data_IF_553039735578
#
_entry.id   IF_553039735578
#
_cell.length_a   1.000
_cell.length_b   1.000
_cell.length_c   1.000
_cell.angle_alpha   90.00
_cell.angle_beta   90.00
_cell.angle_gamma   90.00
#
_symmetry.space_group_name_H-M   'P 1'
#
loop_
_entity.id
_entity.type
_entity.pdbx_description
1 polymer ?
#
# COMPACT_ATOMS: atom_id res chain seq x y z
N UNK A 1 2.12 27.63 -30.62
CA UNK A 1 0.66 27.90 -30.01
C UNK A 1 0.19 25.98 -29.78
N UNK A 2 0.58 25.72 -29.09
CA UNK A 2 -0.14 23.80 -28.64
C UNK A 2 -0.98 24.34 -28.15
N UNK A 3 -1.98 23.33 -29.31
CA UNK A 3 -3.18 22.86 -28.44
C UNK A 3 -3.46 22.55 -26.96
N UNK A 4 -4.39 22.54 -26.22
CA UNK A 4 -4.62 22.69 -24.85
C UNK A 4 -5.22 20.78 -25.35
N UNK A 5 -4.36 19.64 -24.76
CA UNK A 5 -4.58 18.41 -24.69
C UNK A 5 -6.25 18.24 -24.20
N UNK A 6 -6.83 17.47 -25.15
CA UNK A 6 -8.52 16.99 -25.07
C UNK A 6 -7.88 16.30 -23.34
N UNK A 7 -8.40 17.09 -22.49
CA UNK A 7 -8.85 16.56 -21.22
C UNK A 7 -8.89 14.87 -21.64
N UNK A 8 -8.66 13.93 -21.12
CA UNK A 8 -9.44 12.66 -21.39
C UNK A 8 -10.65 12.53 -20.61
N UNK A 9 -11.35 12.06 -21.52
CA UNK A 9 -12.90 11.44 -21.09
C UNK A 9 -13.08 10.85 -19.95
N UNK A 10 -11.68 10.10 -19.26
CA UNK A 10 -11.88 8.99 -18.59
C UNK A 10 -11.04 9.44 -17.38
N UNK A 11 -11.24 8.99 -16.00
CA UNK A 11 -10.79 9.77 -14.81
C UNK A 11 -11.06 8.16 -14.18
N UNK A 12 -9.84 7.18 -13.54
CA UNK A 12 -9.93 6.47 -12.84
C UNK A 12 -9.86 6.47 -11.73
N UNK A 13 -9.18 7.86 -11.30
CA UNK A 13 -9.01 7.80 -9.80
C UNK A 13 -10.20 8.47 -9.07
N UNK A 14 -11.00 9.46 -10.23
CA UNK A 14 -12.82 10.29 -9.50
C UNK A 14 -13.52 8.63 -9.35
N UNK A 15 -13.00 8.01 -10.29
CA UNK A 15 -14.19 6.91 -10.66
C UNK A 15 -14.03 5.86 -9.33
N UNK A 16 -13.33 5.85 -8.36
CA UNK A 16 -12.83 5.09 -7.37
C UNK A 16 -13.73 5.71 -6.48
N UNK A 17 -13.73 7.12 -5.55
CA UNK A 17 -13.90 7.70 -5.01
C UNK A 17 -15.90 7.88 -5.39
N UNK A 18 -15.76 7.97 -6.49
CA UNK A 18 -17.80 8.33 -6.97
C UNK A 18 -18.11 6.54 -6.80
N UNK A 19 -17.49 5.45 -7.27
CA UNK A 19 -18.05 3.97 -6.91
C UNK A 19 -18.03 3.35 -6.02
N UNK A 20 -17.10 4.15 -4.24
CA UNK A 20 -17.25 4.00 -3.10
C UNK A 20 -18.52 4.52 -2.38
N UNK A 21 -18.92 6.10 -2.97
CA UNK A 21 -19.84 6.72 -2.56
C UNK A 21 -20.96 6.04 -3.22
N UNK A 22 -21.36 5.64 -3.97
CA UNK A 22 -22.60 5.05 -4.51
C UNK A 22 -22.99 3.79 -3.64
N UNK A 23 -21.65 2.87 -4.05
CA UNK A 23 -22.23 1.75 -2.98
C UNK A 23 -22.38 1.94 -1.86
N UNK A 24 -22.14 2.92 -1.05
CA UNK A 24 -22.66 3.40 0.57
C UNK A 24 -23.52 4.11 0.55
N UNK A 25 -24.13 4.56 -0.02
CA UNK A 25 -25.63 5.29 -0.51
C UNK A 25 -26.38 4.73 -1.01
N UNK A 26 -27.57 5.16 -0.72
CA UNK A 26 -29.03 5.15 -1.37
C UNK A 26 -29.88 6.77 -1.67
N UNK A 27 -28.59 7.72 -1.57
CA UNK A 27 -28.63 9.26 -2.16
C UNK A 27 -28.73 9.71 -3.61
N UNK A 28 -28.83 8.77 -4.90
CA UNK A 28 -28.40 8.52 -6.11
C UNK A 28 -30.02 8.44 -6.65
N UNK A 29 -29.80 8.93 -7.92
CA UNK A 29 -30.85 8.58 -8.84
C UNK A 29 -30.77 8.29 -10.45
N UNK A 30 -30.87 6.92 -11.00
CA UNK A 30 -30.74 7.31 -12.48
C UNK A 30 -31.84 7.92 -13.19
N UNK A 31 -31.32 8.75 -14.35
CA UNK A 31 -32.21 9.36 -15.22
C UNK A 31 -33.24 8.68 -15.69
N UNK A 32 -34.42 8.74 -15.89
CA UNK A 32 -35.32 8.04 -16.31
C UNK A 32 -35.56 8.17 -17.93
N UNK A 33 -35.04 9.06 -18.56
CA UNK A 33 -34.81 9.42 -20.22
C UNK A 33 -33.69 9.21 -20.37
N UNK A 34 -32.87 8.71 -21.86
CA UNK A 34 -31.49 9.11 -22.35
C UNK A 34 -31.22 10.17 -22.46
N UNK A 35 -29.57 10.62 -22.33
CA UNK A 35 -27.97 10.00 -22.09
C UNK A 35 -28.23 9.16 -20.63
N UNK A 36 -28.58 8.02 -20.52
CA UNK A 36 -28.24 7.43 -19.23
C UNK A 36 -27.35 8.36 -18.27
N UNK A 37 -28.12 9.03 -17.02
CA UNK A 37 -27.03 9.89 -16.11
C UNK A 37 -27.58 9.35 -15.29
N UNK A 38 -26.36 9.43 -14.27
CA UNK A 38 -26.18 8.80 -12.61
C UNK A 38 -26.20 10.67 -11.82
N UNK A 39 -27.36 10.50 -11.06
CA UNK A 39 -27.66 12.27 -10.41
C UNK A 39 -27.27 11.89 -8.80
N UNK A 40 -26.66 12.92 -8.34
CA UNK A 40 -26.13 12.49 -6.85
C UNK A 40 -27.49 14.22 -6.75
N UNK A 41 -28.06 14.01 -5.99
CA UNK A 41 -28.09 15.24 -5.49
C UNK A 41 -27.84 16.02 -4.25
N UNK A 42 -27.52 17.53 -4.31
CA UNK A 42 -26.49 18.05 -3.29
C UNK A 42 -27.53 19.14 -2.30
N UNK A 43 -28.39 19.45 -2.56
CA UNK A 43 -29.71 19.95 -1.85
C UNK A 43 -31.30 19.93 -3.14
N UNK A 44 -31.72 21.02 -2.40
CA UNK A 44 -33.45 20.83 -3.05
C UNK A 44 -33.31 21.69 -4.36
N UNK A 45 -32.25 22.35 -4.63
CA UNK A 45 -31.65 23.39 -6.29
C UNK A 45 -31.15 22.66 -6.74
N UNK A 46 -29.95 21.96 -6.10
CA UNK A 46 -28.45 21.47 -6.83
C UNK A 46 -28.28 19.96 -6.90
N UNK A 47 -27.88 19.37 -8.17
CA UNK A 47 -27.53 18.17 -8.21
C UNK A 47 -26.15 17.97 -8.77
N UNK A 48 -25.31 16.97 -8.80
CA UNK A 48 -24.01 16.64 -9.58
C UNK A 48 -24.73 15.42 -10.66
N UNK A 49 -24.77 15.61 -12.20
CA UNK A 49 -25.12 14.80 -13.38
C UNK A 49 -23.57 14.14 -13.64
N UNK A 50 -23.56 12.47 -13.76
CA UNK A 50 -22.42 12.17 -14.06
C UNK A 50 -23.26 10.81 -15.56
N UNK A 51 -22.89 11.41 -16.72
CA UNK A 51 -22.95 10.16 -17.86
C UNK A 51 -22.38 8.88 -17.75
N UNK A 52 -23.39 8.17 -17.44
CA UNK A 52 -22.62 6.48 -17.75
C UNK A 52 -22.56 6.15 -19.17
N UNK A 53 -20.99 5.87 -19.16
CA UNK A 53 -20.66 4.88 -20.22
C UNK A 53 -20.82 3.98 -19.63
N UNK A 54 -21.05 3.33 -18.49
CA UNK A 54 -20.86 1.95 -18.52
C UNK A 54 -21.77 1.68 -16.86
N UNK A 55 -23.26 1.06 -16.91
CA UNK A 55 -23.66 0.65 -15.46
C UNK A 55 -23.71 -0.64 -15.17
N UNK A 56 -22.69 -0.96 -13.44
CA UNK A 56 -22.43 -2.04 -13.10
C UNK A 56 -23.52 -2.00 -12.19
N UNK A 57 -24.52 -3.42 -11.92
CA UNK A 57 -24.98 -4.00 -10.99
C UNK A 57 -24.30 -4.36 -9.28
N UNK A 58 -22.83 -4.48 -9.50
CA UNK A 58 -21.64 -4.36 -8.70
C UNK A 58 -20.76 -3.14 -8.36
N UNK A 59 -21.70 -1.89 -8.74
CA UNK A 59 -20.99 -0.16 -8.59
C UNK A 59 -19.94 -0.34 -9.30
N UNK A 60 -19.63 -1.09 -10.42
CA UNK A 60 -18.04 -1.04 -11.02
C UNK A 60 -18.41 0.20 -12.29
N UNK A 61 -19.27 1.33 -12.07
CA UNK A 61 -19.48 1.98 -13.08
C UNK A 61 -18.36 2.57 -13.61
N UNK A 62 -18.83 3.34 -14.54
CA UNK A 62 -17.43 4.02 -15.69
C UNK A 62 -18.68 5.42 -15.79
N UNK A 63 -18.06 6.43 -15.44
CA UNK A 63 -18.84 7.86 -15.76
C UNK A 63 -17.82 8.33 -17.24
N UNK A 64 -18.74 9.49 -17.54
CA UNK A 64 -17.90 10.38 -19.07
C UNK A 64 -17.95 11.44 -18.10
N UNK A 65 -16.59 11.92 -18.05
CA UNK A 65 -16.14 13.30 -17.15
C UNK A 65 -16.01 14.55 -18.75
N UNK A 66 -16.59 15.73 -18.61
CA UNK A 66 -16.66 16.03 -16.86
C UNK A 66 -18.01 15.77 -16.95
N UNK A 67 -18.19 15.82 -14.94
CA UNK A 67 -19.23 16.09 -14.48
C UNK A 67 -20.26 17.62 -14.85
N UNK A 68 -21.18 17.52 -14.40
CA UNK A 68 -21.91 18.50 -14.50
C UNK A 68 -22.77 18.63 -13.33
N UNK A 69 -22.95 19.84 -13.19
CA UNK A 69 -23.88 20.38 -11.74
C UNK A 69 -24.18 21.58 -12.50
N UNK A 70 -26.28 21.01 -11.98
CA UNK A 70 -27.15 21.06 -12.53
C UNK A 70 -27.96 22.18 -11.21
N UNK A 71 -28.05 23.20 -11.59
CA UNK A 71 -29.25 23.94 -10.73
C UNK A 71 -30.39 25.22 -11.50
N UNK A 72 -30.91 25.47 -10.30
CA UNK A 72 -32.20 26.47 -11.13
C UNK A 72 -31.77 27.27 -12.37
N UNK A 73 -30.23 27.63 -12.78
CA UNK A 73 -29.49 29.01 -13.45
C UNK A 73 -29.46 28.14 -14.27
N UNK A 74 -29.21 26.75 -14.59
CA UNK A 74 -28.42 26.11 -15.23
C UNK A 74 -27.48 25.14 -15.72
N UNK A 75 -26.84 24.49 -16.27
CA UNK A 75 -25.97 23.08 -16.49
C UNK A 75 -24.86 23.51 -16.35
N UNK A 76 -23.96 23.49 -15.65
CA UNK A 76 -22.08 23.33 -15.95
C UNK A 76 -21.36 22.57 -15.43
N UNK A 77 -20.03 22.35 -16.18
CA UNK A 77 -18.94 21.04 -16.41
C UNK A 77 -18.30 21.50 -15.02
N UNK A 78 -18.10 20.42 -13.97
CA UNK A 78 -17.19 20.85 -12.65
C UNK A 78 -16.14 19.97 -12.95
N UNK A 79 -14.95 20.22 -12.37
CA UNK A 79 -13.74 19.26 -12.20
C UNK A 79 -13.71 18.43 -10.78
N UNK A 80 -12.99 17.42 -10.66
CA UNK A 80 -12.87 16.25 -9.69
C UNK A 80 -13.18 17.24 -8.25
N UNK A 81 -11.98 18.34 -8.48
CA UNK A 81 -11.97 18.86 -7.10
C UNK A 81 -12.94 19.98 -6.61
N UNK A 82 -13.60 20.27 -7.44
CA UNK A 82 -15.29 20.85 -7.22
C UNK A 82 -15.90 20.05 -6.84
N UNK A 83 -16.44 18.75 -7.58
CA UNK A 83 -17.65 17.94 -7.22
C UNK A 83 -17.19 17.29 -5.96
N UNK A 84 -15.90 17.05 -5.83
CA UNK A 84 -15.59 16.34 -4.28
C UNK A 84 -15.99 17.02 -3.33
N UNK A 85 -15.55 18.41 -3.23
CA UNK A 85 -15.72 19.50 -2.27
C UNK A 85 -17.49 19.30 -2.17
N UNK A 86 -18.39 19.59 -2.89
CA UNK A 86 -19.64 19.79 -2.82
C UNK A 86 -20.35 18.55 -2.15
N UNK A 87 -20.10 17.12 -2.53
CA UNK A 87 -20.08 16.02 -2.33
C UNK A 87 -19.73 16.04 -0.49
N UNK A 88 -18.58 16.73 -0.14
CA UNK A 88 -18.13 16.10 1.40
C UNK A 88 -18.88 17.63 1.91
N UNK A 89 -19.16 18.57 1.76
CA UNK A 89 -20.57 19.30 2.18
C UNK A 89 -21.38 19.20 2.38
N UNK A 90 -21.95 18.39 1.31
CA UNK A 90 -22.84 17.43 1.44
C UNK A 90 -23.03 16.88 2.75
N UNK A 91 -22.39 15.81 2.83
CA UNK A 91 -21.85 15.22 4.09
C UNK A 91 -21.80 15.50 5.51
N UNK A 92 -21.03 16.76 5.25
CA UNK A 92 -20.74 17.31 6.51
C UNK A 92 -21.92 17.41 6.98
N UNK A 93 -23.29 18.61 6.27
CA UNK A 93 -24.16 18.75 6.61
C UNK A 93 -25.15 17.61 7.21
N UNK A 94 -25.84 16.50 6.24
CA UNK A 94 -26.12 15.56 6.43
C UNK A 94 -25.79 14.55 7.96
N UNK A 95 -24.20 14.41 8.14
CA UNK A 95 -23.97 13.61 9.48
C UNK A 95 -23.36 14.70 10.34
N UNK A 96 -23.36 16.32 10.64
CA UNK A 96 -22.99 16.83 11.56
C UNK A 96 -21.27 16.72 11.92
N UNK A 97 -20.80 16.50 10.70
CA UNK A 97 -18.97 16.60 11.34
C UNK A 97 -18.26 17.55 11.40
N UNK A 98 -17.77 17.42 12.18
CA UNK A 98 -16.38 18.45 12.18
C UNK A 98 -15.58 18.83 10.99
N UNK A 99 -15.48 20.51 10.62
CA UNK A 99 -14.78 20.91 9.60
C UNK A 99 -13.52 20.28 9.64
N UNK A 100 -12.52 20.02 10.28
CA UNK A 100 -11.38 19.72 10.62
C UNK A 100 -11.59 17.98 9.59
N UNK A 101 -12.26 17.39 10.36
CA UNK A 101 -12.08 15.97 9.52
C UNK A 101 -12.53 16.01 8.07
N UNK A 102 -13.53 16.68 7.74
CA UNK A 102 -14.12 17.17 6.62
C UNK A 102 -12.46 17.34 5.20
N UNK A 103 -12.13 18.52 6.25
CA UNK A 103 -10.97 19.17 5.60
C UNK A 103 -9.73 18.13 5.13
N UNK A 104 -9.31 17.60 6.23
CA UNK A 104 -8.71 16.14 6.32
C UNK A 104 -8.76 14.99 5.19
N UNK A 105 -10.25 14.70 5.27
CA UNK A 105 -10.50 13.88 4.06
C UNK A 105 -10.39 14.52 2.63
N UNK A 106 -10.73 15.49 2.68
CA UNK A 106 -10.68 15.85 1.15
C UNK A 106 -9.21 16.04 0.82
N UNK A 107 -8.78 16.73 1.66
CA UNK A 107 -7.06 16.99 1.28
C UNK A 107 -6.46 15.24 0.30
N UNK A 108 -6.80 14.21 1.65
CA UNK A 108 -6.26 13.07 1.25
C UNK A 108 -6.93 12.52 -0.03
N UNK A 109 -8.21 12.94 -0.73
CA UNK A 109 -8.75 12.48 -1.77
C UNK A 109 -7.87 12.83 -2.59
N UNK A 110 -8.10 14.46 -2.70
CA UNK A 110 -7.23 15.51 -3.91
C UNK A 110 -5.47 14.75 -3.58
N UNK A 111 -4.86 14.26 -3.00
CA UNK A 111 -3.58 14.07 -3.13
C UNK A 111 -3.65 12.17 -3.66
N UNK A 112 -4.75 11.94 -2.92
CA UNK A 112 -4.33 10.47 -3.97
C UNK A 112 -4.90 10.24 -5.45
N UNK A 113 -5.56 11.55 -5.72
CA UNK A 113 -6.32 11.76 -7.15
C UNK A 113 -5.04 12.49 -7.94
N UNK A 114 -4.02 13.08 -7.22
CA UNK A 114 -2.84 13.90 -8.18
C UNK A 114 -1.64 12.81 -8.38
N UNK A 115 -1.64 12.00 -6.94
CA UNK A 115 -0.85 10.70 -7.12
C UNK A 115 -0.62 9.66 -8.31
N UNK A 116 -2.35 9.47 -8.47
CA UNK A 116 -2.65 8.26 -9.33
C UNK A 116 -2.61 8.99 -10.90
N UNK A 117 -2.71 10.07 -10.93
CA UNK A 117 -2.64 10.96 -12.41
C UNK A 117 -0.80 11.15 -12.76
N UNK A 118 -0.09 11.56 -11.46
CA UNK A 118 1.48 11.50 -11.95
C UNK A 118 1.96 9.85 -12.36
N UNK A 119 1.80 8.76 -11.31
CA UNK A 119 1.53 7.55 -11.72
C UNK A 119 1.41 7.32 -12.95
N UNK A 120 -0.06 7.36 -13.80
CA UNK A 120 -0.37 7.16 -15.15
C UNK A 120 0.50 8.00 -16.54
N UNK A 121 1.16 9.28 -16.38
CA UNK A 121 1.32 9.79 -16.83
C UNK A 121 2.78 9.98 -17.03
N UNK A 122 3.27 8.72 -15.64
CA UNK A 122 4.89 8.19 -16.06
C UNK A 122 5.00 7.23 -16.68
N UNK A 123 4.30 5.79 -16.37
CA UNK A 123 3.98 4.59 -16.32
C UNK A 123 3.69 4.39 -18.00
N UNK A 124 4.36 5.27 -19.09
CA UNK A 124 4.51 4.61 -20.47
C UNK A 124 4.69 3.42 -20.67
N UNK A 125 5.16 2.15 -19.82
CA UNK A 125 5.28 1.25 -20.33
C UNK A 125 3.85 -0.07 -19.16
N UNK A 126 3.19 0.59 -19.09
CA UNK A 126 1.78 -0.01 -18.66
C UNK A 126 1.30 -0.61 -19.64
N UNK A 127 0.91 0.29 -20.95
CA UNK A 127 0.11 -0.17 -22.43
C UNK A 127 0.45 -1.58 -22.64
N UNK A 128 1.79 -1.50 -22.82
CA UNK A 128 2.53 -2.82 -23.43
C UNK A 128 2.73 -4.12 -22.31
N UNK A 129 1.79 -4.15 -21.10
CA UNK A 129 1.80 -4.94 -20.28
C UNK A 129 0.46 -5.87 -20.94
N UNK A 130 -0.28 -5.45 -21.80
CA UNK A 130 -1.44 -5.86 -22.37
C UNK A 130 -0.84 -7.08 -23.34
N UNK A 131 0.22 -7.20 -23.84
CA UNK A 131 1.07 -7.79 -24.80
C UNK A 131 1.51 -9.29 -24.78
N UNK A 132 1.55 -9.86 -23.30
CA UNK A 132 1.98 -11.05 -23.24
C UNK A 132 1.76 -11.39 -21.29
N UNK A 133 1.31 -12.48 -21.34
CA UNK A 133 1.27 -13.28 -19.81
C UNK A 133 2.16 -12.66 -18.79
N UNK A 134 1.84 -11.76 -17.65
CA UNK A 134 2.70 -11.01 -16.68
C UNK A 134 3.12 -12.10 -15.93
N UNK A 135 4.49 -11.59 -15.53
CA UNK A 135 4.88 -12.97 -14.18
C UNK A 135 4.28 -12.05 -12.84
N UNK A 136 4.88 -12.42 -11.49
CA UNK A 136 4.71 -12.00 -10.39
C UNK A 136 5.18 -10.67 -10.09
N UNK A 137 6.31 -10.30 -10.39
CA UNK A 137 6.92 -9.15 -10.24
C UNK A 137 6.12 -7.59 -10.83
N UNK A 138 5.89 -8.15 -12.21
CA UNK A 138 4.66 -7.16 -13.22
C UNK A 138 3.42 -6.72 -12.65
N UNK A 139 3.52 -8.33 -12.74
CA UNK A 139 1.31 -7.79 -11.79
C UNK A 139 1.45 -7.36 -10.96
N UNK A 140 2.68 -7.36 -9.77
CA UNK A 140 2.43 -6.91 -8.10
C UNK A 140 2.82 -5.26 -8.69
N UNK A 141 3.28 -5.05 -9.45
CA UNK A 141 3.77 -3.14 -9.56
C UNK A 141 2.57 -2.62 -11.36
N UNK A 142 1.68 -3.77 -11.11
CA UNK A 142 0.67 -2.87 -12.71
C UNK A 142 -0.45 -2.31 -12.01
N UNK A 143 -0.53 -2.27 -10.29
CA UNK A 143 -1.61 -1.73 -10.18
C UNK A 143 -1.84 -0.12 -9.44
N UNK A 144 -2.11 0.83 -10.69
CA UNK A 144 -1.87 2.03 -10.56
C UNK A 144 -3.21 2.97 -9.95
N UNK A 145 -3.94 2.22 -10.23
CA UNK A 145 -5.43 2.61 -9.71
C UNK A 145 -5.74 2.83 -7.85
N UNK A 146 -5.06 1.73 -7.65
CA UNK A 146 -5.31 1.25 -6.04
C UNK A 146 -6.79 0.48 -6.05
N UNK A 147 -6.73 0.57 -4.43
CA UNK A 147 -8.21 0.10 -4.27
C UNK A 147 -9.74 0.71 -5.31
N UNK A 148 -10.37 -0.22 -5.71
CA UNK A 148 -11.28 0.47 -7.04
C UNK A 148 -12.81 1.07 -6.20
N UNK A 149 -13.04 0.90 -4.57
CA UNK A 149 -13.69 1.34 -3.95
C UNK A 149 -13.51 2.49 -2.76
N UNK A 150 -12.56 2.88 -2.82
CA UNK A 150 -11.88 3.41 -1.28
C UNK A 150 -11.75 5.01 -2.16
N UNK A 151 -11.95 5.94 -1.02
CA UNK A 151 -11.94 7.56 -1.65
C UNK A 151 -10.49 8.03 -1.90
N UNK A 152 -9.36 7.20 -1.68
CA UNK A 152 -8.62 7.99 -1.63
C UNK A 152 -7.10 6.79 -1.52
N UNK A 153 -7.23 5.80 -2.75
CA UNK A 153 -6.65 4.40 -2.54
C UNK A 153 -4.84 4.38 -2.87
N UNK A 154 -4.50 6.02 -3.49
CA UNK A 154 -3.19 6.30 -3.18
C UNK A 154 -2.62 7.38 -2.19
N UNK A 155 -3.41 7.97 -0.99
CA UNK A 155 -3.18 8.26 -0.23
C UNK A 155 -2.16 7.31 0.60
N UNK A 156 -0.57 7.97 0.88
CA UNK A 156 0.48 7.71 1.38
C UNK A 156 1.68 8.34 2.18
N UNK A 157 0.75 9.26 3.04
CA UNK A 157 1.62 10.35 4.10
C UNK A 157 1.80 8.71 5.36
N UNK A 158 3.43 9.48 5.44
CA UNK A 158 3.67 10.83 5.56
C UNK A 158 5.42 10.54 4.10
N UNK A 159 5.08 9.92 3.00
CA UNK A 159 5.92 9.85 1.93
C UNK A 159 5.87 11.20 1.37
N UNK A 160 7.15 11.95 1.30
CA UNK A 160 6.86 12.67 -0.01
C UNK A 160 7.40 12.02 -1.18
N UNK A 161 7.49 12.91 -2.21
CA UNK A 161 7.72 12.37 -3.37
C UNK A 161 8.69 11.52 -4.14
N UNK A 162 9.41 12.23 -3.85
CA UNK A 162 10.82 11.20 -3.67
C UNK A 162 11.00 9.73 -2.96
N UNK A 163 10.88 9.61 -2.04
CA UNK A 163 9.87 8.44 -1.15
C UNK A 163 8.59 7.79 -1.79
N UNK A 164 8.08 8.28 -1.92
CA UNK A 164 6.86 7.81 -3.08
C UNK A 164 6.99 6.55 -4.34
N UNK A 165 7.82 7.30 -5.33
CA UNK A 165 8.69 7.22 -6.41
C UNK A 165 9.83 6.07 -6.01
N UNK A 166 10.23 5.89 -5.16
CA UNK A 166 11.06 4.77 -4.26
C UNK A 166 10.15 3.74 -4.06
N UNK A 167 9.50 3.64 -3.17
CA UNK A 167 8.63 2.20 -2.00
C UNK A 167 7.73 2.59 -2.25
N UNK A 168 7.04 2.55 -3.51
CA UNK A 168 5.47 1.97 -3.66
C UNK A 168 5.46 1.52 -5.34
N UNK A 169 4.85 0.62 -5.21
CA UNK A 169 4.44 -0.12 -6.59
C UNK A 169 5.14 0.28 -7.81
N UNK A 170 3.88 1.46 -7.67
CA UNK A 170 3.43 2.81 -8.61
C UNK A 170 4.48 3.18 -9.88
N UNK A 171 5.72 3.03 -9.79
CA UNK A 171 6.68 3.41 -10.39
C UNK A 171 7.59 2.53 -10.87
N UNK A 172 7.03 1.39 -10.59
CA UNK A 172 7.96 -0.16 -10.59
C UNK A 172 9.35 -0.05 -9.96
N UNK A 173 9.45 0.68 -9.01
CA UNK A 173 10.60 0.77 -8.40
C UNK A 173 11.58 -0.42 -7.86
N UNK A 174 13.03 -0.75 -7.85
CA UNK A 174 13.58 -1.31 -6.88
C UNK A 174 15.01 -0.75 -6.37
N UNK A 175 14.90 -1.60 -4.98
CA UNK A 175 16.27 -1.10 -4.49
C UNK A 175 16.62 -2.17 -3.06
N UNK A 176 17.80 -2.10 -3.23
CA UNK A 176 18.39 -3.17 -2.11
C UNK A 176 17.75 -3.12 -0.52
N UNK A 177 18.00 -3.73 0.52
CA UNK A 177 17.57 -3.72 1.26
C UNK A 177 18.74 -3.34 2.04
N UNK A 178 18.31 -2.41 3.65
CA UNK A 178 19.17 -1.90 4.37
C UNK A 178 19.84 -2.48 5.54
N UNK A 179 20.76 -2.89 6.00
CA UNK A 179 21.17 -3.94 6.56
C UNK A 179 21.50 -3.14 8.02
N UNK A 180 21.97 -4.04 9.69
CA UNK A 180 22.40 -3.55 10.68
C UNK A 180 23.19 -4.93 10.83
N UNK A 181 24.26 -4.70 11.82
CA UNK A 181 24.87 -6.05 12.58
C UNK A 181 24.54 -5.84 13.70
N UNK A 182 23.62 -6.94 14.66
CA UNK A 182 22.75 -6.36 16.09
C UNK A 182 23.09 -7.45 16.66
N UNK A 183 23.58 -6.91 17.61
CA UNK A 183 24.10 -8.23 19.12
C UNK A 183 22.27 -9.06 19.34
N UNK A 184 22.63 -10.40 19.46
CA UNK A 184 22.14 -11.71 19.38
C UNK A 184 20.89 -11.13 20.94
N UNK A 185 21.38 -10.56 21.66
CA UNK A 185 20.43 -10.17 22.49
C UNK A 185 19.39 -8.87 22.54
N UNK A 186 19.62 -7.87 21.32
CA UNK A 186 18.65 -7.02 20.87
C UNK A 186 17.61 -7.55 19.94
N UNK A 187 18.46 -9.29 19.14
CA UNK A 187 17.20 -9.65 18.63
C UNK A 187 15.99 -10.21 19.09
N UNK A 188 14.79 -10.24 18.39
CA UNK A 188 13.67 -10.99 18.97
C UNK A 188 13.23 -11.35 17.97
N UNK A 189 12.73 -12.99 17.51
CA UNK A 189 11.97 -13.54 16.75
C UNK A 189 11.78 -14.82 16.93
N UNK A 190 11.48 -15.16 15.88
CA UNK A 190 10.95 -17.48 15.97
C UNK A 190 11.15 -17.39 14.49
N UNK A 191 11.16 -18.86 14.24
CA UNK A 191 11.01 -19.64 13.10
C UNK A 191 11.07 -20.79 13.06
N UNK A 192 10.10 -21.38 11.94
CA UNK A 192 10.23 -22.89 12.00
C UNK A 192 11.52 -23.89 11.04
N UNK A 193 12.06 -24.70 10.73
CA UNK A 193 12.32 -25.35 9.95
C UNK A 193 13.38 -25.10 10.19
N UNK A 194 14.19 -23.68 10.27
CA UNK A 194 15.73 -23.45 10.80
C UNK A 194 15.14 -22.44 11.82
N UNK A 195 16.26 -22.16 13.16
CA UNK A 195 15.96 -21.08 14.22
C UNK A 195 16.30 -20.12 13.48
N UNK A 196 16.04 -19.20 14.43
CA UNK A 196 16.04 -17.83 13.40
C UNK A 196 17.73 -17.24 13.59
N UNK A 197 18.14 -17.73 13.80
CA UNK A 197 20.30 -17.52 13.70
C UNK A 197 20.20 -18.48 11.93
N UNK A 198 19.77 -19.23 12.05
CA UNK A 198 20.06 -19.75 10.86
C UNK A 198 19.20 -19.17 9.46
N UNK A 199 18.03 -18.52 9.86
CA UNK A 199 16.95 -18.23 9.09
C UNK A 199 18.01 -17.14 8.12
N UNK A 200 18.09 -16.10 9.40
CA UNK A 200 18.96 -14.71 8.75
C UNK A 200 20.09 -14.91 8.32
N UNK A 201 20.99 -15.99 8.84
CA UNK A 201 22.58 -16.37 8.07
C UNK A 201 21.77 -16.67 6.79
N UNK A 202 20.90 -17.55 6.36
CA UNK A 202 20.66 -17.75 5.14
C UNK A 202 20.18 -16.80 4.13
N UNK A 203 19.38 -15.87 4.83
CA UNK A 203 18.23 -14.70 4.22
C UNK A 203 19.98 -13.90 4.25
N UNK A 204 20.44 -13.34 4.61
CA UNK A 204 21.87 -12.56 4.22
C UNK A 204 22.61 -13.24 3.29
N UNK A 205 23.14 -14.90 3.65
CA UNK A 205 24.15 -15.50 2.68
C UNK A 205 23.35 -14.99 1.10
N UNK A 206 22.29 -14.92 0.70
CA UNK A 206 21.34 -14.98 -0.46
C UNK A 206 21.20 -14.03 -0.74
N UNK A 207 21.09 -12.98 -0.19
CA UNK A 207 20.51 -11.65 -0.72
C UNK A 207 21.78 -10.38 -0.32
N UNK A 208 22.65 -10.17 0.67
CA UNK A 208 23.55 -9.50 0.69
C UNK A 208 25.31 -10.41 1.27
N UNK A 209 25.55 -11.39 0.26
CA UNK A 209 27.04 -12.35 0.43
C UNK A 209 27.62 -11.11 1.02
N UNK A 210 28.32 -9.98 0.55
CA UNK A 210 29.29 -9.05 0.77
C UNK A 210 29.30 -8.79 2.04
N UNK A 211 28.26 -8.76 3.29
CA UNK A 211 28.34 -8.66 4.37
C UNK A 211 28.26 -9.73 5.15
N UNK A 212 28.72 -10.67 5.15
CA UNK A 212 28.69 -12.06 5.70
C UNK A 212 30.21 -12.40 6.26
N UNK A 213 31.12 -11.04 6.77
CA UNK A 213 32.05 -10.66 6.60
C UNK A 213 31.84 -9.99 8.41
N UNK A 214 30.37 -9.26 8.73
CA UNK A 214 30.63 -8.84 9.89
C UNK A 214 29.17 -9.38 10.50
N UNK A 215 29.19 -11.18 10.27
CA UNK A 215 28.22 -12.14 10.71
C UNK A 215 29.36 -13.06 11.74
N UNK A 216 28.78 -12.70 13.07
CA UNK A 216 29.17 -14.06 14.04
C UNK A 216 28.66 -14.68 15.01
N UNK A 217 29.30 -15.21 15.92
CA UNK A 217 28.29 -15.99 17.22
C UNK A 217 26.88 -14.91 17.59
N UNK A 218 27.79 -13.89 17.76
CA UNK A 218 27.25 -12.66 18.68
C UNK A 218 26.47 -12.06 17.99
N UNK A 219 26.96 -11.33 16.88
CA UNK A 219 26.85 -9.84 15.98
C UNK A 219 25.81 -10.93 14.99
N UNK A 220 24.12 -10.86 14.54
CA UNK A 220 23.83 -10.85 13.79
C UNK A 220 23.61 -9.99 12.43
N UNK A 221 23.22 -10.16 10.80
CA UNK A 221 23.18 -9.34 9.79
C UNK A 221 21.32 -9.67 10.09
N UNK A 222 20.89 -8.29 9.89
CA UNK A 222 19.45 -8.25 10.63
C UNK A 222 18.93 -7.11 9.34
N UNK A 223 17.92 -7.46 8.27
CA UNK A 223 16.95 -6.70 7.16
C UNK A 223 16.53 -5.62 7.74
N UNK A 224 16.37 -4.72 7.21
CA UNK A 224 14.94 -3.30 7.50
C UNK A 224 14.79 -3.28 6.07
N UNK A 225 13.50 -2.22 5.62
CA UNK A 225 13.36 -1.66 4.80
C UNK A 225 14.25 -0.13 4.82
N UNK A 226 14.69 0.38 3.68
CA UNK A 226 15.35 1.47 3.57
C UNK A 226 14.66 3.19 4.55
N UNK A 227 13.25 3.15 4.35
CA UNK A 227 13.14 3.79 5.00
C UNK A 227 12.60 4.33 6.64
N UNK A 228 12.49 2.95 6.78
CA UNK A 228 11.73 2.67 7.98
C UNK A 228 13.55 2.68 8.96
N UNK A 229 14.83 1.88 8.38
CA UNK A 229 15.86 2.05 9.02
C UNK A 229 16.09 3.05 9.25
N UNK A 230 16.35 4.48 8.07
CA UNK A 230 16.70 5.76 8.35
C UNK A 230 15.36 6.46 9.86
N UNK A 231 14.32 5.63 9.54
CA UNK A 231 13.34 6.52 10.95
C UNK A 231 13.63 5.82 11.98
N UNK A 232 14.06 4.48 12.16
CA UNK A 232 14.23 3.76 13.32
C UNK A 232 15.94 4.66 13.64
N UNK A 233 16.44 5.15 13.27
CA UNK A 233 18.25 5.79 13.01
C UNK A 233 17.48 7.19 14.18
N UNK A 234 16.55 7.38 13.93
CA UNK A 234 16.07 9.02 14.36
C UNK A 234 16.01 8.33 15.79
N UNK A 235 15.46 7.42 15.82
CA UNK A 235 14.41 7.02 17.34
C UNK A 235 15.69 7.14 18.86
N UNK A 236 15.32 7.82 20.03
CA UNK A 236 16.23 7.34 21.37
C UNK A 236 16.43 6.46 21.19
N UNK A 237 15.65 5.38 21.49
CA UNK A 237 15.94 3.69 21.92
C UNK A 237 16.76 3.26 21.29
N UNK A 238 16.78 3.34 19.66
CA UNK A 238 17.71 2.91 18.81
C UNK A 238 19.19 3.51 18.46
N UNK A 239 19.27 4.96 18.80
CA UNK A 239 20.39 5.20 19.18
C UNK A 239 21.32 5.41 20.63
N UNK A 240 20.67 4.76 21.35
CA UNK A 240 21.25 3.85 22.65
C UNK A 240 21.87 2.72 22.32
N UNK A 241 21.28 1.70 21.25
CA UNK A 241 21.80 0.75 20.81
C UNK A 241 23.04 0.60 20.35
N UNK A 242 23.38 2.02 19.52
CA UNK A 242 24.70 2.83 18.81
C UNK A 242 25.51 2.65 19.49
N UNK A 243 25.13 3.84 20.80
CA UNK A 243 25.97 4.31 21.76
C UNK A 243 26.74 2.97 22.70
N UNK A 244 26.40 1.94 22.46
CA UNK A 244 26.71 0.58 23.19
C UNK A 244 27.06 -0.56 22.25
N UNK A 245 27.14 0.40 21.19
CA UNK A 245 27.99 -0.68 20.23
C UNK A 245 27.18 -2.21 20.32
N UNK A 246 26.04 -2.10 20.39
CA UNK A 246 24.87 -3.66 20.05
C UNK A 246 24.72 -3.01 18.86
N UNK A 247 24.31 -2.28 17.86
CA UNK A 247 23.92 -2.17 16.85
C UNK A 247 25.36 -1.01 15.62
N UNK A 248 25.46 -1.88 14.77
CA UNK A 248 26.09 -0.72 13.83
C UNK A 248 25.48 -0.94 12.72
N UNK A 249 25.67 0.10 11.88
CA UNK A 249 24.26 0.83 10.23
C UNK A 249 25.47 0.16 8.95
N UNK A 250 24.96 -1.12 8.57
CA UNK A 250 26.03 -1.47 7.28
C UNK A 250 25.31 -0.46 5.94
N UNK A 251 24.41 -0.12 6.02
CA UNK A 251 24.01 0.64 4.74
C UNK A 251 23.20 -0.51 3.91
N UNK A 252 23.00 -0.31 2.65
CA UNK A 252 21.92 -0.55 2.13
C UNK A 252 23.18 -2.03 0.87
N UNK A 253 22.54 -3.30 0.71
CA UNK A 253 23.48 -3.66 0.24
C UNK A 253 22.48 -5.09 -0.38
N UNK A 254 22.82 -5.36 -1.33
CA UNK A 254 22.44 -6.69 -1.80
C UNK A 254 22.05 -6.62 -3.23
N UNK A 255 20.52 -7.90 -3.15
CA UNK A 255 20.10 -8.30 -4.08
C UNK A 255 18.51 -7.00 -4.17
N UNK A 256 18.05 -7.11 -5.69
CA UNK A 256 16.99 -5.77 -5.71
C UNK A 256 15.97 -6.28 -5.35
N UNK A 257 15.22 -5.65 -4.28
CA UNK A 257 13.84 -6.15 -4.01
C UNK A 257 12.62 -4.87 -4.82
N UNK A 258 11.70 -5.34 -5.12
CA UNK A 258 10.36 -4.51 -5.47
C UNK A 258 9.80 -4.57 -4.81
N UNK A 259 8.84 -3.27 -4.31
CA UNK A 259 8.09 -3.42 -3.50
C UNK A 259 6.33 -3.87 -3.98
N UNK A 260 5.35 -4.72 -3.38
CA UNK A 260 4.29 -5.63 -3.88
C UNK A 260 3.34 -4.59 -3.84
N UNK A 261 2.09 -4.92 -4.53
CA UNK A 261 0.36 -4.02 -4.16
C UNK A 261 0.61 -3.38 -2.47
N UNK A 262 1.13 -4.45 -1.87
CA UNK A 262 0.92 -3.97 -0.22
C UNK A 262 2.11 -2.62 0.28
N UNK A 263 2.92 -2.70 -1.13
CA UNK A 263 4.25 -1.47 -0.16
C UNK A 263 5.14 -1.97 0.26
N UNK A 264 4.80 -2.75 1.72
CA UNK A 264 5.43 -3.51 3.08
C UNK A 264 5.74 -4.54 2.66
N UNK A 265 5.28 -5.22 1.72
CA UNK A 265 5.90 -6.78 1.31
C UNK A 265 6.74 -6.86 0.00
N UNK A 266 7.78 -6.96 0.12
CA UNK A 266 8.88 -6.84 -0.63
C UNK A 266 9.43 -8.26 -1.26
N UNK A 267 9.56 -8.52 -2.95
CA UNK A 267 9.57 -9.46 -3.43
C UNK A 267 11.16 -9.38 -4.36
N UNK A 268 11.56 -11.00 -3.96
CA UNK A 268 13.15 -11.02 -4.91
C UNK A 268 13.05 -11.76 -5.68
N UNK A 269 13.34 -11.95 -6.75
CA UNK A 269 13.01 -13.24 -7.72
C UNK A 269 13.99 -14.64 -7.29
N UNK A 270 15.55 -13.74 -6.89
CA UNK A 270 16.32 -14.90 -6.28
C UNK A 270 16.31 -15.30 -4.69
N UNK A 271 15.65 -14.81 -4.32
CA UNK A 271 15.34 -14.85 -2.46
C UNK A 271 14.46 -16.60 -2.40
N UNK A 272 14.47 -17.42 -1.30
CA UNK A 272 13.84 -17.92 -1.09
C UNK A 272 12.69 -17.46 -0.13
N UNK A 273 12.81 -16.48 0.70
CA UNK A 273 11.89 -16.00 1.61
C UNK A 273 11.50 -14.51 0.70
N UNK A 274 10.23 -14.24 0.57
CA UNK A 274 9.77 -12.57 0.44
C UNK A 274 10.19 -12.20 2.10
N UNK A 275 9.49 -10.81 2.54
CA UNK A 275 9.96 -10.00 3.30
C UNK A 275 9.45 -9.34 3.74
N UNK A 276 8.17 -8.87 5.08
CA UNK A 276 7.24 -8.40 5.03
C UNK A 276 7.41 -6.95 6.34
N UNK A 277 7.67 -5.79 5.68
CA UNK A 277 7.77 -4.71 6.99
C UNK A 277 6.77 -4.61 7.95
N UNK A 278 7.21 -4.25 9.26
CA UNK A 278 6.46 -3.21 9.92
C UNK A 278 6.93 -1.36 9.30
N UNK A 279 5.86 -0.96 8.88
CA UNK A 279 6.48 -0.06 7.84
C UNK A 279 4.86 1.43 8.53
N UNK A 280 6.53 2.56 8.74
CA UNK A 280 5.19 3.28 9.83
C UNK A 280 4.60 4.81 8.44
N UNK A 281 4.17 3.99 7.78
CA UNK A 281 3.29 4.56 6.69
C UNK A 281 1.53 4.37 6.62
N UNK A 282 1.29 5.52 6.49
CA UNK A 282 -0.36 5.16 6.40
C UNK A 282 -1.06 4.89 4.83
N UNK A 283 -1.27 3.58 4.37
CA UNK A 283 -2.18 3.32 3.11
C UNK A 283 -3.66 3.12 3.17
N UNK A 284 -4.54 3.59 2.08
CA UNK A 284 -5.67 3.36 2.72
C UNK A 284 -6.07 4.09 4.34
N UNK A 285 -6.54 3.11 4.95
CA UNK A 285 -7.22 3.58 6.45
C UNK A 285 -6.61 2.93 7.59
N UNK A 286 -5.00 2.32 7.01
CA UNK A 286 -4.51 1.95 7.85
C UNK A 286 -2.76 1.84 8.09
N UNK A 287 -2.27 2.34 9.77
CA UNK A 287 -0.55 2.63 8.94
C UNK A 287 -0.59 1.03 9.62
N UNK A 288 0.80 0.77 8.40
CA UNK A 288 0.86 -0.16 7.70
C UNK A 288 2.31 -1.12 8.75
N UNK A 289 2.49 -0.88 10.28
CA UNK A 289 2.78 -1.21 11.27
C UNK A 289 2.63 -3.22 11.44
N UNK A 290 3.57 -3.69 12.05
CA UNK A 290 3.57 -5.08 12.29
C UNK A 290 3.17 -5.08 14.11
N UNK A 291 2.29 -6.02 14.57
CA UNK A 291 2.52 -6.14 15.69
C UNK A 291 2.86 -7.34 15.91
N UNK A 292 2.97 -7.83 17.06
CA UNK A 292 3.92 -9.23 17.73
C UNK A 292 2.85 -9.97 17.58
N UNK A 293 1.49 -9.58 17.57
CA UNK A 293 -0.11 -10.29 17.81
C UNK A 293 -0.15 -11.28 16.36
N UNK A 294 0.32 -9.81 15.30
CA UNK A 294 0.19 -10.42 14.06
C UNK A 294 1.09 -11.47 13.70
N UNK A 295 2.25 -11.34 13.66
CA UNK A 295 3.03 -12.13 13.35
C UNK A 295 3.11 -13.53 13.78
N UNK A 296 2.68 -13.94 15.22
CA UNK A 296 1.81 -14.44 15.91
C UNK A 296 0.87 -15.66 15.26
N UNK A 297 0.01 -14.68 13.83
CA UNK A 297 -1.10 -15.41 13.26
C UNK A 297 -0.41 -16.05 12.37
N UNK A 298 0.69 -15.87 11.93
CA UNK A 298 1.58 -16.45 10.66
C UNK A 298 2.36 -17.66 10.94
N UNK A 299 2.89 -17.69 12.12
CA UNK A 299 3.51 -18.78 12.92
C UNK A 299 2.56 -19.87 13.81
N UNK A 300 0.91 -19.01 13.80
CA UNK A 300 0.05 -20.61 14.09
C UNK A 300 -0.12 -20.92 12.99
N UNK A 301 -0.93 -20.20 11.78
CA UNK A 301 -1.04 -21.16 10.72
C UNK A 301 0.25 -21.70 10.07
N UNK A 302 1.53 -21.61 9.86
CA UNK A 302 2.65 -22.04 9.80
C UNK A 302 2.86 -23.74 10.54
N UNK A 303 2.60 -23.68 11.79
CA UNK A 303 2.64 -24.60 12.60
C UNK A 303 1.47 -25.83 12.30
N UNK A 304 0.20 -25.21 11.82
CA UNK A 304 -0.79 -25.82 11.45
C UNK A 304 -0.59 -26.50 10.31
N UNK A 305 0.16 -25.80 9.49
CA UNK A 305 0.62 -26.58 8.26
C UNK A 305 1.30 -27.31 8.57
N UNK A 306 1.94 -27.87 9.11
CA UNK A 306 2.69 -29.23 9.84
C UNK A 306 1.36 -30.52 10.25
N UNK A 307 0.20 -30.35 10.52
CA UNK A 307 -0.53 -31.07 10.58
C UNK A 307 -1.04 -32.27 9.95
N UNK A 308 -1.30 -33.35 10.19
CA UNK A 308 -1.77 -34.81 8.67
C UNK A 308 -3.31 -33.89 8.55
N UNK A 309 -4.06 -33.25 9.46
CA UNK A 309 -5.14 -32.12 9.08
C UNK A 309 -4.98 -31.47 7.99
N UNK A 310 -3.90 -30.78 7.71
CA UNK A 310 -3.39 -29.75 6.18
C UNK A 310 -3.20 -30.50 5.42
N UNK A 311 -2.13 -31.54 5.65
CA UNK A 311 -1.72 -32.18 4.39
C UNK A 311 -2.66 -33.19 3.44
N UNK A 312 -3.93 -33.41 4.19
CA UNK A 312 -5.25 -33.79 3.84
C UNK A 312 -5.53 -32.79 3.13
N UNK A 313 -6.01 -32.03 3.77
CA UNK A 313 -6.44 -30.73 2.75
C UNK A 313 -5.86 -30.27 1.42
N UNK A 314 -4.30 -29.90 1.19
CA UNK A 314 -3.37 -29.71 0.94
C UNK A 314 -3.23 -30.79 -0.49
N UNK A 315 -3.10 -32.11 -0.22
CA UNK A 315 -3.66 -33.44 -0.82
C UNK A 315 -4.69 -33.16 -1.80
N UNK A 316 -6.05 -32.71 -1.26
CA UNK A 316 -7.76 -32.16 -1.66
C UNK A 316 -7.75 -31.64 -2.90
N UNK A 317 -6.40 -30.72 -2.42
CA UNK A 317 -6.59 -29.68 -3.77
C UNK A 317 -5.07 -29.17 -3.63
N UNK A 318 -4.12 -29.83 -4.67
CA UNK A 318 -2.86 -29.71 -4.78
C UNK A 318 -2.59 -28.32 -5.61
N UNK A 319 -3.42 -27.88 -6.26
CA UNK A 319 -3.40 -26.42 -6.98
C UNK A 319 -3.25 -25.20 -6.03
N UNK A 320 -3.84 -25.16 -4.77
CA UNK A 320 -4.11 -24.26 -3.56
C UNK A 320 -2.98 -24.32 -2.73
N UNK A 321 -2.17 -23.11 -2.83
CA UNK A 321 -1.33 -22.88 -2.05
C UNK A 321 -1.59 -21.62 -0.96
N UNK A 322 -0.54 -21.58 -0.17
CA UNK A 322 -0.30 -20.56 1.15
C UNK A 322 1.01 -20.45 1.21
N UNK A 323 1.63 -18.97 1.01
CA UNK A 323 2.59 -18.29 1.59
C UNK A 323 2.38 -18.62 2.98
N UNK A 324 3.37 -19.43 3.52
CA UNK A 324 3.19 -19.25 5.25
C UNK A 324 4.32 -18.11 5.71
N UNK A 325 3.91 -17.81 6.12
CA UNK A 325 4.39 -16.76 7.54
C UNK A 325 5.16 -17.20 8.82
N UNK A 326 6.11 -18.13 8.14
CA UNK A 326 7.05 -19.11 9.06
C UNK A 326 8.15 -18.79 9.83
N UNK A 327 8.64 -17.72 9.95
CA UNK A 327 9.60 -17.20 10.74
C UNK A 327 9.49 -15.48 10.85
N UNK A 328 10.04 -14.47 11.84
CA UNK A 328 10.00 -13.28 12.17
C UNK A 328 10.70 -12.43 12.96
N UNK A 329 11.28 -11.60 12.88
CA UNK A 329 11.93 -11.15 13.90
C UNK A 329 11.98 -9.56 14.30
N UNK A 330 12.40 -8.80 14.89
CA UNK A 330 12.08 -7.59 15.49
C UNK A 330 13.26 -7.41 16.39
N UNK A 331 13.68 -6.05 16.50
CA UNK A 331 14.99 -5.38 17.66
C UNK A 331 14.26 -5.17 18.82
N UNK A 332 14.86 -5.08 19.86
CA UNK A 332 14.77 -4.62 21.67
C UNK A 332 15.38 -3.62 21.53
N UNK A 333 14.56 -2.77 22.38
CA UNK A 333 15.58 -1.78 22.98
C UNK A 333 16.34 -2.63 24.43
N UNK A 334 17.08 -1.21 24.81
CA UNK A 334 17.89 -2.15 26.22
C UNK A 334 17.26 -2.47 27.52
N UNK A 335 16.08 -2.06 27.51
CA UNK A 335 15.40 -2.74 28.50
C UNK A 335 14.39 -4.29 28.14
N UNK A 336 14.58 -4.66 26.68
CA UNK A 336 14.20 -5.99 26.18
C UNK A 336 13.07 -5.57 25.58
N UNK A 337 12.36 -4.74 25.42
CA UNK A 337 10.90 -4.29 24.70
C UNK A 337 11.12 -4.38 23.09
N UNK A 338 10.39 -5.41 22.73
CA UNK A 338 10.09 -5.24 21.33
C UNK A 338 9.72 -4.43 20.76
N UNK A 339 10.26 -3.46 19.76
CA UNK A 339 10.25 -2.13 19.26
C UNK A 339 8.93 -2.67 17.83
N UNK A 340 8.07 -2.27 17.95
CA UNK A 340 6.99 -3.33 16.90
C UNK A 340 7.29 -2.64 15.12
N UNK A 341 7.67 -1.28 15.59
CA UNK A 341 8.74 -0.94 14.60
C UNK A 341 9.73 -1.21 13.66
N UNK A 342 10.20 -2.71 13.99
CA UNK A 342 11.30 -2.99 13.37
C UNK A 342 10.79 -4.40 12.80
N UNK A 343 9.18 -4.77 13.02
CA UNK A 343 9.33 -6.10 12.63
C UNK A 343 9.29 -6.42 11.39
N UNK A 344 9.43 -7.93 11.13
CA UNK A 344 9.17 -8.16 9.45
C UNK A 344 8.95 -9.63 9.47
#
# INVERSE_FOLDING_TARGET
>A
MILPSEKSATDVAAQCFLNALIRETKDWQLAEYPPDELIIPLDEQKSLHFRVAYFSPTQHHRFAFPAHLVTASGSYPVDFTTLSRLIIDKLRHQLFLPVPLCETFHQRVLESYAHTQQTIDARHDWAILREKALNFGEAEQALLTGHAFHPAPKSHEPFNRQEAERYLPDMAPHFPLRWFSVDKTQIAGESLHLNLQQRLTRFAAENAPQLLNELSDNQWLFPLHPWQGEYLLQQVWCQALFAKGLIRDLGEAGTSWLPTTSSRSLYCATSRDMIKFSLSVRLTNSVRTLSVKEVERGMRLARLAQTDGWQMLQARFPTFRVMQEDGWAGLRDLNGNIMQESLF
#
